data_IF_278827774798
#
_entry.id   IF_278827774798
#
_cell.length_a   1.000
_cell.length_b   1.000
_cell.length_c   1.000
_cell.angle_alpha   90.00
_cell.angle_beta   90.00
_cell.angle_gamma   90.00
#
_symmetry.space_group_name_H-M   'P 1'
#
loop_
_entity.id
_entity.type
_entity.pdbx_description
1 polymer ?
#
# COMPACT_ATOMS: atom_id res chain seq x y z
N UNK A 1 36.69 3.98 2.03
CA UNK A 1 37.00 2.84 2.53
C UNK A 1 36.74 2.74 4.20
N UNK A 2 36.07 1.14 4.52
CA UNK A 2 35.43 0.97 5.77
C UNK A 2 33.89 1.75 6.00
N UNK A 3 32.85 0.52 6.30
CA UNK A 3 33.08 -0.64 7.02
C UNK A 3 31.73 -1.31 6.21
N UNK A 4 31.93 -2.52 6.14
CA UNK A 4 31.41 -3.66 6.32
C UNK A 4 29.86 -3.53 7.54
N UNK A 5 28.98 -2.59 7.36
CA UNK A 5 27.52 -2.71 7.76
C UNK A 5 26.60 -3.15 7.01
N UNK A 6 27.10 -5.03 6.97
CA UNK A 6 25.77 -5.73 5.91
C UNK A 6 24.94 -5.93 6.79
N UNK A 7 24.14 -5.18 7.20
CA UNK A 7 22.60 -5.84 7.47
C UNK A 7 21.28 -5.78 6.82
N UNK A 8 21.82 -6.41 5.67
CA UNK A 8 20.34 -6.52 4.91
C UNK A 8 19.06 -5.43 4.22
N UNK A 9 19.90 -4.86 3.34
CA UNK A 9 19.11 -3.70 2.49
C UNK A 9 18.47 -4.94 2.04
N UNK A 10 17.18 -5.25 1.85
CA UNK A 10 16.33 -6.54 1.06
C UNK A 10 16.74 -5.56 -0.54
N UNK A 11 16.98 -6.14 -1.32
CA UNK A 11 16.93 -6.01 -3.19
C UNK A 11 15.33 -5.70 -3.16
N UNK A 12 14.47 -5.84 -2.57
CA UNK A 12 12.93 -5.16 -2.74
C UNK A 12 12.92 -3.40 -2.82
N UNK A 13 13.19 -3.66 -4.34
CA UNK A 13 12.82 -2.28 -4.75
C UNK A 13 11.48 -2.58 -4.69
N UNK A 14 11.00 -2.01 -3.61
CA UNK A 14 9.16 -1.56 -3.52
C UNK A 14 8.73 -0.43 -4.24
N UNK A 15 9.09 0.07 -5.90
CA UNK A 15 8.97 0.78 -6.97
C UNK A 15 8.33 2.33 -6.45
N UNK A 16 8.02 2.86 -7.08
CA UNK A 16 6.78 3.78 -6.94
C UNK A 16 5.66 3.04 -6.09
N UNK A 17 5.29 3.50 -5.02
CA UNK A 17 4.02 2.69 -4.77
C UNK A 17 2.90 2.75 -5.51
N UNK A 18 3.04 1.43 -6.00
CA UNK A 18 1.62 1.51 -7.13
C UNK A 18 0.59 0.75 -6.41
N UNK A 19 -0.06 1.30 -5.87
CA UNK A 19 -1.62 1.40 -5.73
C UNK A 19 -2.11 0.69 -6.80
N UNK A 20 -2.24 -0.57 -7.19
CA UNK A 20 -2.32 -0.99 -9.17
C UNK A 20 -3.32 -0.66 -9.64
N UNK A 21 -3.86 0.37 -9.65
CA UNK A 21 -5.00 0.84 -10.24
C UNK A 21 -4.15 2.11 -11.15
N UNK A 22 -3.03 2.82 -10.67
CA UNK A 22 -2.26 3.70 -11.52
C UNK A 22 -0.87 3.33 -12.28
N UNK A 23 -0.86 2.91 -13.14
CA UNK A 23 0.37 2.54 -13.53
C UNK A 23 1.56 3.87 -13.60
N UNK A 24 1.15 4.58 -13.32
CA UNK A 24 2.42 5.81 -13.08
C UNK A 24 2.49 6.57 -11.42
N UNK A 25 1.13 5.72 -10.81
CA UNK A 25 0.77 6.42 -9.60
C UNK A 25 1.71 6.10 -8.30
N UNK A 26 1.61 7.13 -7.44
CA UNK A 26 2.61 7.63 -6.23
C UNK A 26 1.07 7.47 -5.49
N UNK A 27 -0.15 8.12 -5.19
CA UNK A 27 -1.18 8.19 -4.51
C UNK A 27 -2.13 6.96 -4.73
N UNK A 28 -2.57 7.09 -3.37
CA UNK A 28 -4.15 6.09 -3.34
C UNK A 28 -5.23 7.07 -3.38
N UNK A 29 -6.20 6.79 -3.77
CA UNK A 29 -7.03 7.82 -4.81
C UNK A 29 -8.71 6.38 -4.22
N UNK A 30 -9.97 7.17 -4.93
CA UNK A 30 -10.89 6.27 -4.60
C UNK A 30 -10.69 5.26 -5.14
N UNK A 31 -10.21 5.45 -6.45
CA UNK A 31 -9.75 4.11 -7.49
C UNK A 31 -9.23 2.71 -7.01
N UNK A 32 -8.39 3.02 -5.65
CA UNK A 32 -7.50 1.76 -5.40
C UNK A 32 -8.54 1.87 -4.53
N UNK A 33 -9.36 2.18 -3.68
CA UNK A 33 -10.58 1.71 -3.04
C UNK A 33 -11.31 0.60 -3.42
N UNK A 34 -11.74 1.22 -4.53
CA UNK A 34 -12.41 0.74 -5.20
C UNK A 34 -11.77 -1.05 -6.34
N UNK A 35 -10.78 -0.78 -6.96
CA UNK A 35 -10.46 -2.09 -6.95
C UNK A 35 -10.27 -2.89 -5.94
N UNK A 36 -9.82 -2.79 -4.86
CA UNK A 36 -9.54 -3.36 -3.63
C UNK A 36 -10.54 -3.78 -2.95
N UNK A 37 -11.76 -3.44 -3.14
CA UNK A 37 -13.39 -3.35 -2.89
C UNK A 37 -13.34 -5.02 -3.87
N UNK A 38 -13.58 -4.76 -5.50
CA UNK A 38 -13.76 -5.39 -5.88
C UNK A 38 -12.59 -6.79 -5.39
N UNK A 39 -11.71 -6.90 -5.35
CA UNK A 39 -10.48 -7.95 -5.39
C UNK A 39 -11.30 -8.39 -3.85
N UNK A 40 -11.86 -7.93 -2.64
CA UNK A 40 -12.00 -8.43 -1.81
C UNK A 40 -13.67 -8.94 -1.79
N UNK A 41 -14.55 -8.79 -2.72
CA UNK A 41 -15.82 -8.91 -2.90
C UNK A 41 -16.96 -7.58 -1.85
N UNK A 42 -15.94 -7.05 -1.58
CA UNK A 42 -16.59 -5.32 -0.94
C UNK A 42 -16.73 -4.40 -1.79
N UNK A 43 -17.66 -3.30 -1.04
CA UNK A 43 -18.35 -2.02 -1.64
C UNK A 43 -17.08 -1.42 -1.56
N UNK A 44 -16.62 -0.05 -2.26
CA UNK A 44 -15.98 1.06 -2.32
C UNK A 44 -15.27 1.27 -0.87
N UNK A 45 -16.82 1.85 -0.14
CA UNK A 45 -17.21 2.52 1.13
C UNK A 45 -16.10 1.26 2.00
N UNK A 46 -16.54 0.35 2.07
CA UNK A 46 -16.65 -0.80 2.99
C UNK A 46 -14.84 -1.17 3.02
N UNK A 47 -14.55 -0.69 1.74
CA UNK A 47 -13.02 -0.95 1.57
C UNK A 47 -12.22 0.16 1.97
N UNK A 48 -12.73 1.21 2.04
CA UNK A 48 -11.99 2.70 2.97
C UNK A 48 -12.35 2.56 4.06
N UNK A 49 -13.78 2.04 4.51
CA UNK A 49 -13.65 1.91 6.17
C UNK A 49 -13.06 0.61 6.44
N UNK A 50 -12.74 -0.36 6.25
CA UNK A 50 -11.73 -1.07 6.86
C UNK A 50 -10.02 -0.77 7.01
N UNK A 51 -9.87 -0.14 5.45
CA UNK A 51 -8.20 0.62 5.53
C UNK A 51 -8.43 1.40 6.70
N UNK A 52 -9.29 2.47 7.06
CA UNK A 52 -9.32 3.39 8.11
C UNK A 52 -9.16 2.57 9.32
N UNK A 53 -10.11 1.96 9.65
CA UNK A 53 -9.84 0.76 11.46
C UNK A 53 -8.90 0.63 10.82
N UNK A 54 -7.71 -0.31 10.23
CA UNK A 54 -6.85 -0.88 9.90
C UNK A 54 -5.67 0.16 10.52
N UNK A 55 -5.69 1.35 9.89
CA UNK A 55 -4.70 2.08 10.30
C UNK A 55 -4.80 2.76 11.60
N UNK A 56 -6.08 3.29 12.31
CA UNK A 56 -6.15 3.79 13.74
C UNK A 56 -5.90 2.51 14.73
N UNK A 57 -5.88 0.70 14.36
CA UNK A 57 -5.79 -0.20 15.23
C UNK A 57 -4.34 -0.12 15.26
N UNK A 58 -3.57 -0.03 14.43
CA UNK A 58 -1.66 -0.09 13.83
C UNK A 58 -1.26 1.08 15.08
N UNK A 59 -1.71 1.98 15.46
CA UNK A 59 -1.62 2.66 16.08
C UNK A 59 -0.08 3.30 15.69
N UNK A 60 -0.55 3.87 14.61
CA UNK A 60 0.80 4.68 13.35
C UNK A 60 1.01 6.41 13.98
#
# INVERSE_FOLDING_TARGET
MCYNCGCRMPDEDHGKGHAGVDPDGKAITSKTFEAAGEAFNQGEMESKKNTFDLIEDEDL
#
